data_IF_199112301745
#
_entry.id   IF_199112301745
#
_cell.length_a   1.000
_cell.length_b   1.000
_cell.length_c   1.000
_cell.angle_alpha   90.00
_cell.angle_beta   90.00
_cell.angle_gamma   90.00
#
_symmetry.space_group_name_H-M   'P 1'
#
loop_
_entity.id
_entity.type
_entity.pdbx_description
1 polymer ?
#
# COMPACT_ATOMS: atom_id res chain seq x y z
N UNK A 1 27.63 -82.94 -48.71
CA UNK A 1 27.71 -81.63 -49.20
C UNK A 1 27.97 -80.91 -48.34
N UNK A 2 29.05 -79.82 -48.64
CA UNK A 2 29.41 -78.55 -48.32
C UNK A 2 28.76 -77.45 -48.32
N UNK A 3 28.97 -76.27 -47.60
CA UNK A 3 28.83 -74.88 -47.44
C UNK A 3 28.78 -74.20 -46.51
N UNK A 4 29.28 -73.20 -46.90
CA UNK A 4 29.91 -72.12 -45.79
C UNK A 4 29.05 -70.39 -45.19
N UNK A 5 29.29 -69.78 -44.45
CA UNK A 5 29.26 -68.56 -43.94
C UNK A 5 28.48 -68.05 -42.97
N UNK A 6 28.47 -67.29 -42.33
CA UNK A 6 29.27 -66.08 -41.69
C UNK A 6 28.89 -65.17 -41.13
N UNK A 7 29.18 -64.08 -40.05
CA UNK A 7 28.42 -62.89 -39.52
C UNK A 7 27.46 -63.01 -38.52
N UNK A 8 27.83 -62.21 -37.33
CA UNK A 8 28.12 -60.86 -37.11
C UNK A 8 28.18 -60.64 -35.79
N UNK A 9 29.37 -59.97 -35.58
CA UNK A 9 30.00 -59.76 -34.26
C UNK A 9 29.02 -58.30 -33.42
N UNK A 10 28.27 -57.87 -32.69
CA UNK A 10 27.64 -57.27 -31.97
C UNK A 10 28.37 -56.65 -31.08
N UNK A 11 28.86 -55.56 -31.56
CA UNK A 11 29.69 -54.62 -30.49
C UNK A 11 29.51 -54.20 -29.34
N UNK A 12 29.24 -54.62 -28.54
CA UNK A 12 29.03 -54.34 -27.00
C UNK A 12 29.56 -53.01 -26.44
N UNK A 13 29.88 -52.01 -27.64
CA UNK A 13 30.27 -50.67 -27.40
C UNK A 13 29.46 -49.51 -27.41
N UNK A 14 28.44 -49.52 -28.01
CA UNK A 14 27.12 -48.99 -28.22
C UNK A 14 26.27 -48.66 -27.19
N UNK A 15 26.17 -49.51 -26.14
CA UNK A 15 25.44 -49.34 -25.26
C UNK A 15 26.40 -48.49 -24.06
N UNK A 16 27.24 -47.77 -24.25
CA UNK A 16 28.00 -47.53 -23.08
C UNK A 16 28.16 -45.47 -23.73
N UNK A 17 28.27 -45.44 -24.93
CA UNK A 17 28.35 -44.47 -25.06
C UNK A 17 26.93 -43.27 -24.63
N UNK A 18 25.65 -44.04 -24.64
CA UNK A 18 24.05 -43.88 -24.51
C UNK A 18 24.18 -43.20 -23.18
N UNK A 19 25.25 -44.21 -22.14
CA UNK A 19 24.72 -43.86 -20.39
C UNK A 19 25.43 -42.23 -20.53
N UNK A 20 26.51 -42.15 -21.10
CA UNK A 20 27.61 -41.45 -20.67
C UNK A 20 27.23 -39.89 -21.04
N UNK A 21 26.30 -39.52 -22.17
CA UNK A 21 25.97 -38.43 -22.85
C UNK A 21 24.61 -38.04 -21.95
N UNK A 22 23.64 -39.15 -21.89
CA UNK A 22 22.75 -39.08 -20.61
C UNK A 22 23.02 -38.77 -19.64
N UNK A 23 23.95 -39.21 -18.71
CA UNK A 23 24.47 -39.08 -17.78
C UNK A 23 24.47 -37.08 -17.65
N UNK A 24 25.60 -37.20 -18.48
CA UNK A 24 26.86 -35.69 -19.02
C UNK A 24 25.16 -34.99 -19.02
N UNK A 25 24.02 -35.09 -19.73
CA UNK A 25 22.79 -34.40 -19.84
C UNK A 25 22.16 -34.17 -18.51
N UNK A 26 21.88 -35.21 -17.83
CA UNK A 26 21.53 -35.28 -16.52
C UNK A 26 22.28 -34.29 -15.16
N UNK A 27 23.45 -33.96 -15.60
CA UNK A 27 24.64 -33.61 -14.57
C UNK A 27 24.45 -32.10 -14.80
N UNK A 28 24.31 -31.80 -16.09
CA UNK A 28 24.25 -30.17 -16.81
C UNK A 28 22.95 -29.81 -16.54
N UNK A 29 22.34 -30.49 -16.26
CA UNK A 29 20.58 -30.06 -15.93
C UNK A 29 20.10 -30.36 -14.64
N UNK A 30 21.09 -30.79 -13.35
CA UNK A 30 21.32 -30.60 -11.82
C UNK A 30 22.08 -29.29 -11.76
N UNK A 31 23.61 -29.37 -12.64
CA UNK A 31 24.05 -28.63 -12.38
C UNK A 31 23.86 -27.23 -12.33
N UNK A 32 22.62 -26.17 -13.87
CA UNK A 32 21.73 -25.30 -14.04
C UNK A 32 20.82 -25.60 -13.00
N UNK A 33 20.03 -26.44 -12.37
CA UNK A 33 18.97 -26.30 -11.52
C UNK A 33 19.71 -26.00 -10.06
N UNK A 34 20.73 -26.37 -9.33
CA UNK A 34 21.69 -26.11 -8.01
C UNK A 34 22.23 -24.36 -8.67
N UNK A 35 22.40 -23.93 -9.43
CA UNK A 35 22.79 -22.59 -10.15
C UNK A 35 21.56 -21.66 -9.89
N UNK A 36 20.84 -22.27 -10.48
CA UNK A 36 19.92 -21.30 -10.53
C UNK A 36 18.97 -20.83 -8.76
N UNK A 37 18.73 -22.05 -8.10
CA UNK A 37 18.68 -22.35 -6.51
C UNK A 37 19.72 -21.44 -5.92
N UNK A 38 20.88 -20.85 -5.93
CA UNK A 38 21.93 -20.28 -5.49
C UNK A 38 21.65 -18.89 -5.54
N UNK A 39 21.08 -18.56 -6.96
CA UNK A 39 21.15 -17.37 -7.46
C UNK A 39 19.61 -16.40 -6.28
N UNK A 40 18.55 -17.27 -5.92
CA UNK A 40 17.41 -16.56 -5.27
C UNK A 40 17.03 -16.25 -4.09
N UNK A 41 18.39 -16.38 -3.28
CA UNK A 41 19.21 -15.99 -1.93
C UNK A 41 19.73 -14.69 -1.84
N UNK A 42 20.06 -14.02 -3.42
CA UNK A 42 20.46 -12.54 -3.23
C UNK A 42 19.62 -11.41 -3.84
N UNK A 43 18.34 -11.42 -3.12
CA UNK A 43 17.39 -10.63 -3.27
C UNK A 43 17.14 -9.40 -2.14
N UNK A 44 17.85 -8.67 -2.51
CA UNK A 44 17.82 -7.03 -2.21
C UNK A 44 17.99 -6.11 -1.02
N UNK A 45 19.25 -6.50 -0.07
CA UNK A 45 18.85 -5.16 1.25
C UNK A 45 19.26 -4.14 0.87
N UNK A 46 19.41 -3.16 -0.47
CA UNK A 46 19.19 -2.14 -0.88
C UNK A 46 18.40 -1.52 -2.23
N UNK A 47 17.01 -1.63 -1.85
CA UNK A 47 16.29 -0.83 -2.33
C UNK A 47 16.32 0.65 -1.68
N UNK A 48 16.62 1.44 -2.76
CA UNK A 48 17.00 2.97 -2.06
C UNK A 48 15.23 3.35 -2.36
N UNK A 49 15.15 3.49 -0.94
CA UNK A 49 13.21 3.80 -0.82
C UNK A 49 13.13 5.11 -1.85
N UNK A 50 12.42 5.13 -3.40
CA UNK A 50 12.20 6.32 -3.75
C UNK A 50 10.67 6.62 -3.18
N UNK A 51 10.66 7.24 -1.95
CA UNK A 51 9.40 8.25 -1.50
C UNK A 51 8.86 8.55 -2.47
N UNK A 52 7.76 8.04 -2.86
CA UNK A 52 6.39 8.54 -3.70
C UNK A 52 5.89 9.66 -3.22
N UNK A 53 6.24 10.62 -3.72
CA UNK A 53 5.71 12.27 -3.52
C UNK A 53 4.49 12.39 -4.08
N UNK A 54 3.51 11.75 -3.77
CA UNK A 54 2.25 12.01 -4.41
C UNK A 54 1.41 13.00 -3.98
N UNK A 55 1.21 13.42 -5.90
CA UNK A 55 0.72 15.01 -5.65
C UNK A 55 -0.65 14.90 -5.43
N UNK A 56 -1.45 14.98 -4.30
CA UNK A 56 -2.54 15.04 -3.79
C UNK A 56 -2.67 16.37 -4.33
N UNK A 57 -4.15 17.19 -4.26
CA UNK A 57 -4.75 18.34 -4.60
C UNK A 57 -5.00 18.57 -3.09
N UNK A 58 -4.51 18.93 -1.56
CA UNK A 58 -4.47 19.20 -0.70
C UNK A 58 -5.57 20.42 -0.25
N UNK A 59 -6.56 19.99 -0.25
CA UNK A 59 -7.27 21.52 0.22
C UNK A 59 -7.35 22.21 1.29
N UNK A 60 -7.36 23.36 1.70
CA UNK A 60 -6.85 24.35 2.75
C UNK A 60 -8.90 24.21 3.65
N UNK A 61 -8.50 24.34 5.28
CA UNK A 61 -9.50 24.30 6.32
C UNK A 61 -9.95 25.55 6.03
N UNK A 62 -9.83 26.60 5.48
CA UNK A 62 -10.85 27.72 6.10
C UNK A 62 -11.27 27.78 4.69
N UNK A 63 -11.21 27.35 3.42
CA UNK A 63 -11.92 27.67 2.13
C UNK A 63 -13.28 26.65 2.78
N UNK A 64 -12.77 25.48 3.43
CA UNK A 64 -14.31 24.20 3.50
C UNK A 64 -15.44 24.93 4.18
N UNK A 65 -14.56 25.88 5.39
CA UNK A 65 -15.61 26.36 6.48
C UNK A 65 -16.32 27.54 5.81
N UNK A 66 -15.89 28.39 5.10
CA UNK A 66 -16.71 29.51 4.15
C UNK A 66 -17.73 29.23 3.08
N UNK A 67 -17.04 27.81 2.24
CA UNK A 67 -17.28 27.45 0.89
C UNK A 67 -17.51 26.22 0.21
N UNK A 68 -17.55 25.18 1.53
CA UNK A 68 -17.39 23.76 1.59
C UNK A 68 -18.67 23.25 0.66
N UNK A 69 -18.39 22.57 -0.65
CA UNK A 69 -19.58 21.88 -1.03
C UNK A 69 -19.76 21.00 -0.77
N UNK A 70 -21.28 20.22 -0.06
CA UNK A 70 -21.24 19.19 0.33
C UNK A 70 -21.69 18.42 -0.68
N UNK A 71 -20.73 16.54 0.36
CA UNK A 71 -20.68 16.08 -0.46
C UNK A 71 -19.42 15.45 -1.54
N UNK A 72 -18.83 16.63 -1.56
CA UNK A 72 -17.66 16.74 -2.48
C UNK A 72 -16.47 15.91 -1.82
N UNK A 73 -15.34 15.48 -2.11
CA UNK A 73 -14.19 14.72 -1.72
C UNK A 73 -13.24 15.72 -1.83
N UNK A 74 -12.27 15.81 -0.53
CA UNK A 74 -11.58 16.23 -0.18
C UNK A 74 -9.79 15.80 0.59
N UNK A 75 -8.90 15.82 0.30
CA UNK A 75 -7.93 15.74 0.95
C UNK A 75 -7.55 17.12 2.14
N UNK A 76 -7.29 16.30 2.91
CA UNK A 76 -6.96 17.14 4.19
C UNK A 76 -5.43 16.96 4.54
N UNK A 77 -4.63 17.76 5.14
CA UNK A 77 -3.26 17.80 5.69
C UNK A 77 -3.40 18.44 6.98
N UNK A 78 -3.00 17.77 8.04
CA UNK A 78 -2.93 18.76 9.56
C UNK A 78 -2.47 17.95 10.55
N UNK A 79 -2.09 18.62 11.37
CA UNK A 79 -1.76 18.40 12.96
C UNK A 79 -3.05 17.74 13.64
N UNK A 80 -2.84 16.57 14.25
CA UNK A 80 -4.24 16.50 15.08
C UNK A 80 -4.11 16.74 16.39
N UNK A 81 -5.21 17.90 16.75
CA UNK A 81 -4.86 18.88 17.79
C UNK A 81 -5.89 18.49 19.41
N UNK A 82 -6.90 17.12 18.62
CA UNK A 82 -7.81 17.48 19.98
C UNK A 82 -8.34 15.80 19.11
N UNK A 83 -9.71 15.21 20.44
CA UNK A 83 -10.18 13.88 20.00
C UNK A 83 -11.25 13.89 21.36
N UNK A 84 -12.29 13.26 20.38
CA UNK A 84 -13.83 13.10 20.60
C UNK A 84 -14.08 11.68 20.97
N UNK A 85 -14.16 10.59 21.73
CA UNK A 85 -14.15 9.23 21.51
C UNK A 85 -15.93 9.35 21.94
N UNK A 86 -16.31 8.73 20.89
CA UNK A 86 -17.76 8.33 20.83
C UNK A 86 -18.01 6.55 21.46
N UNK A 87 -19.29 6.12 21.48
CA UNK A 87 -19.25 4.57 21.73
C UNK A 87 -19.58 4.22 20.34
N UNK A 88 -18.01 3.90 20.05
CA UNK A 88 -18.23 2.98 18.76
C UNK A 88 -17.26 3.53 17.45
N UNK A 89 -17.76 5.30 17.93
CA UNK A 89 -17.09 6.17 16.75
C UNK A 89 -16.30 6.97 17.27
N UNK A 90 -15.90 8.06 16.31
CA UNK A 90 -15.15 9.21 17.17
C UNK A 90 -15.25 10.33 16.38
N UNK A 91 -14.26 11.39 16.92
CA UNK A 91 -14.23 12.72 15.99
C UNK A 91 -12.90 12.79 16.56
N UNK A 92 -11.81 14.00 15.52
CA UNK A 92 -10.68 14.36 15.99
C UNK A 92 -10.69 15.96 15.50
N UNK A 93 -9.89 16.90 15.83
CA UNK A 93 -10.25 18.34 15.40
C UNK A 93 -8.51 18.14 14.45
N UNK A 94 -8.49 18.38 13.57
CA UNK A 94 -7.70 18.63 12.48
C UNK A 94 -6.97 20.10 12.07
N UNK A 95 -6.01 20.35 12.62
CA UNK A 95 -5.33 22.16 12.15
C UNK A 95 -4.17 21.98 11.20
N UNK A 96 -4.26 22.69 10.73
CA UNK A 96 -3.59 23.53 9.70
C UNK A 96 -2.95 24.71 9.51
N UNK A 97 -2.00 25.61 8.86
CA UNK A 97 -1.99 26.78 8.62
C UNK A 97 -3.07 28.04 8.73
N UNK A 98 -4.19 27.77 8.23
CA UNK A 98 -5.40 28.15 7.78
C UNK A 98 -6.85 28.12 8.68
N UNK A 99 -6.68 27.29 9.09
CA UNK A 99 -7.79 27.06 10.70
C UNK A 99 -7.93 25.29 11.30
N UNK A 100 -8.64 24.68 12.22
CA UNK A 100 -9.33 23.88 12.42
C UNK A 100 -10.33 23.40 11.94
N UNK A 101 -10.54 21.68 12.04
CA UNK A 101 -11.64 21.41 11.25
C UNK A 101 -11.87 19.85 11.94
N UNK A 102 -13.52 19.84 12.60
CA UNK A 102 -13.43 18.24 13.35
C UNK A 102 -13.57 17.19 12.03
N UNK A 103 -13.58 16.13 11.97
CA UNK A 103 -13.24 14.69 11.39
C UNK A 103 -14.14 13.74 11.91
N UNK A 104 -15.28 13.21 11.74
CA UNK A 104 -15.68 12.12 11.86
C UNK A 104 -14.99 10.94 11.21
N UNK A 105 -15.36 9.79 12.43
CA UNK A 105 -14.35 8.55 11.82
C UNK A 105 -14.65 7.45 12.74
N UNK A 106 -15.10 6.26 11.85
CA UNK A 106 -15.36 4.60 12.62
C UNK A 106 -14.02 4.04 12.76
N UNK A 107 -12.92 4.67 12.12
CA UNK A 107 -11.46 4.20 12.22
C UNK A 107 -10.84 4.51 13.73
N UNK A 108 -9.91 3.90 13.95
CA UNK A 108 -9.41 4.32 15.81
C UNK A 108 -8.93 5.76 15.14
N UNK A 109 -8.62 6.59 16.85
CA UNK A 109 -8.65 7.95 16.85
C UNK A 109 -6.76 8.34 16.66
N UNK A 110 -6.47 8.77 15.86
CA UNK A 110 -5.11 8.89 15.71
C UNK A 110 -4.77 10.14 16.59
N UNK A 111 -3.07 9.66 16.95
CA UNK A 111 -2.55 10.30 18.08
C UNK A 111 -2.75 11.99 17.92
N UNK A 112 -2.88 12.58 19.10
CA UNK A 112 -2.35 14.29 19.35
C UNK A 112 -1.30 14.15 18.68
N UNK A 113 -0.95 15.72 18.18
CA UNK A 113 0.40 15.94 17.30
C UNK A 113 0.94 15.21 15.95
N UNK A 114 -0.01 14.36 15.92
CA UNK A 114 0.38 13.46 14.86
C UNK A 114 -0.06 14.28 13.18
N UNK A 115 0.65 14.49 12.39
CA UNK A 115 0.54 15.37 11.17
C UNK A 115 0.13 14.03 10.45
N UNK A 116 -0.96 14.08 9.43
CA UNK A 116 -2.06 13.24 8.98
C UNK A 116 -2.48 13.81 7.99
N UNK A 117 -2.49 12.73 6.73
CA UNK A 117 -3.42 12.95 5.89
C UNK A 117 -4.09 12.48 5.68
N UNK A 118 -5.38 12.72 5.42
CA UNK A 118 -6.66 12.28 4.83
C UNK A 118 -7.54 12.08 3.80
N UNK A 119 -8.11 11.39 2.95
CA UNK A 119 -9.68 12.03 2.39
C UNK A 119 -10.54 11.62 2.83
N UNK A 120 -11.69 12.91 3.03
CA UNK A 120 -12.96 12.82 3.36
C UNK A 120 -13.97 13.26 2.86
N UNK A 121 -15.13 13.18 2.81
CA UNK A 121 -16.11 13.91 2.36
C UNK A 121 -16.91 14.84 2.82
N UNK A 122 -16.94 15.87 2.51
CA UNK A 122 -17.35 17.46 3.52
C UNK A 122 -18.95 16.96 3.67
N UNK A 123 -19.26 17.67 4.70
CA UNK A 123 -20.56 17.46 5.21
C UNK A 123 -20.88 18.88 5.83
N UNK A 124 -22.07 18.80 6.42
CA UNK A 124 -22.70 20.56 6.73
C UNK A 124 -23.44 19.89 8.06
N UNK A 125 -23.00 20.23 9.45
CA UNK A 125 -24.59 19.96 10.49
C UNK A 125 -25.15 20.94 10.66
N UNK A 126 -26.38 21.15 10.44
CA UNK A 126 -27.30 22.71 10.57
C UNK A 126 -28.09 22.62 12.23
N UNK A 127 -27.77 23.30 12.57
CA UNK A 127 -28.14 24.00 14.00
C UNK A 127 -29.00 24.91 14.13
N UNK A 128 -30.56 24.94 14.45
CA UNK A 128 -31.32 26.00 13.89
C UNK A 128 -31.36 26.57 15.75
N UNK A 129 -31.03 27.78 15.99
CA UNK A 129 -31.29 28.55 17.25
C UNK A 129 -32.42 29.07 17.25
N UNK A 130 -33.57 28.68 17.89
CA UNK A 130 -34.68 29.89 17.69
C UNK A 130 -34.70 31.10 19.07
N UNK A 131 -33.86 30.81 19.99
CA UNK A 131 -33.41 31.98 20.63
C UNK A 131 -32.59 33.57 19.76
N UNK A 132 -32.04 32.64 18.76
CA UNK A 132 -31.36 33.94 17.68
C UNK A 132 -31.92 33.92 16.14
N UNK A 133 -33.01 34.16 16.52
CA UNK A 133 -34.08 34.25 15.34
C UNK A 133 -33.70 33.59 14.09
N UNK A 134 -33.83 32.14 14.88
CA UNK A 134 -34.10 30.81 14.20
C UNK A 134 -32.47 30.72 12.65
N UNK A 135 -31.86 31.87 13.27
CA UNK A 135 -30.04 31.45 12.39
C UNK A 135 -29.68 30.31 12.58
N UNK A 136 -29.05 29.76 11.41
CA UNK A 136 -28.45 28.09 11.52
C UNK A 136 -26.82 28.78 12.00
N UNK A 137 -26.58 28.37 12.81
CA UNK A 137 -25.37 28.12 13.80
C UNK A 137 -24.63 27.14 13.67
N UNK A 138 -24.91 25.53 12.56
CA UNK A 138 -24.18 24.88 12.15
C UNK A 138 -23.01 25.21 11.80
N UNK A 139 -21.95 23.99 11.72
CA UNK A 139 -20.60 24.12 10.88
C UNK A 139 -20.41 22.78 9.99
N UNK A 140 -19.44 23.00 9.35
CA UNK A 140 -18.65 22.13 7.93
C UNK A 140 -17.94 21.19 9.00
N UNK A 141 -17.96 19.98 8.48
CA UNK A 141 -16.89 18.80 9.24
C UNK A 141 -16.81 17.95 7.99
N UNK A 142 -15.83 16.65 8.02
CA UNK A 142 -15.45 15.95 7.22
C UNK A 142 -15.76 14.67 7.81
N UNK A 143 -16.36 13.65 7.21
CA UNK A 143 -16.56 12.91 7.22
C UNK A 143 -15.24 11.81 6.43
N UNK A 144 -14.37 11.06 7.42
CA UNK A 144 -13.33 10.54 6.92
C UNK A 144 -13.67 8.95 6.18
N UNK A 145 -12.56 8.79 4.89
CA UNK A 145 -13.43 7.78 4.01
C UNK A 145 -12.01 7.57 4.21
N UNK A 146 -10.66 7.71 3.93
CA UNK A 146 -9.66 7.02 4.26
C UNK A 146 -8.37 7.96 4.82
N UNK A 147 -7.58 7.17 5.37
CA UNK A 147 -5.84 7.65 6.04
C UNK A 147 -5.34 7.55 4.78
N UNK A 148 -4.37 8.34 4.14
CA UNK A 148 -3.26 8.26 3.42
C UNK A 148 -2.19 8.24 4.29
N UNK A 149 -1.54 6.93 4.03
CA UNK A 149 -0.21 6.49 5.04
C UNK A 149 0.94 6.96 4.55
N UNK A 150 1.49 8.43 4.49
CA UNK A 150 3.39 8.62 3.91
C UNK A 150 3.91 7.16 4.77
N UNK A 151 4.38 6.27 4.14
CA UNK A 151 5.14 5.24 4.20
C UNK A 151 6.41 6.18 5.46
N UNK A 152 5.90 6.10 6.58
CA UNK A 152 6.86 7.07 7.75
C UNK A 152 7.98 5.99 8.07
N UNK A 153 9.17 5.64 7.82
CA UNK A 153 10.04 4.82 8.40
C UNK A 153 10.96 6.35 9.38
N UNK A 154 10.55 6.48 10.92
CA UNK A 154 11.70 6.38 11.50
C UNK A 154 12.25 5.46 12.30
N UNK A 155 13.16 5.55 12.36
CA UNK A 155 14.50 5.01 13.61
C UNK A 155 15.57 4.11 12.15
N UNK A 156 16.64 4.76 12.19
CA UNK A 156 17.26 5.61 13.66
C UNK A 156 18.37 6.33 12.70
#
# INVERSE_FOLDING_TARGET
>A
MNYIQRFQKFPSGFLLLNSYLLNSLFDKLRIILMMFLVTGLISCNQITQTAIKLNLNVSRIDKIQTKGKIDNQVYLKGTVESRAPFIETGAYELTDNTGSIWIFTTAELPEIGTEITIKGKIRYQSIIVSELDNRDVGEFYIEEVERIEAENYEQQ
#
